data_IF_829495171295
#
_entry.id   IF_829495171295
#
_cell.length_a   1.000
_cell.length_b   1.000
_cell.length_c   1.000
_cell.angle_alpha   90.00
_cell.angle_beta   90.00
_cell.angle_gamma   90.00
#
_symmetry.space_group_name_H-M   'P 1'
#
loop_
_entity.id
_entity.type
_entity.pdbx_description
1 polymer ?
#
# COMPACT_ATOMS: atom_id res chain seq x y z
N UNK A 1 6.06 -35.34 -0.23
CA UNK A 1 6.23 -33.46 0.31
C UNK A 1 6.08 -33.15 1.56
N UNK A 2 6.12 -32.57 2.22
CA UNK A 2 5.37 -32.26 3.79
C UNK A 2 3.96 -31.98 3.70
N UNK A 3 3.19 -32.72 4.42
CA UNK A 3 1.73 -32.31 4.50
C UNK A 3 1.30 -31.44 4.61
N UNK A 4 1.65 -30.41 5.38
CA UNK A 4 1.93 -29.03 5.71
C UNK A 4 1.80 -28.05 4.66
N UNK A 5 2.61 -27.89 3.90
CA UNK A 5 3.13 -27.76 2.37
C UNK A 5 1.76 -27.94 1.23
N UNK A 6 1.30 -28.95 1.68
CA UNK A 6 0.07 -29.71 0.53
C UNK A 6 -1.11 -28.76 1.04
N UNK A 7 -1.35 -29.09 2.38
CA UNK A 7 -3.04 -28.45 3.38
C UNK A 7 -2.41 -27.11 2.95
N UNK A 8 -1.32 -26.15 2.50
CA UNK A 8 -1.76 -25.15 2.71
C UNK A 8 -1.81 -24.41 3.66
N UNK A 9 -1.29 -24.99 4.68
CA UNK A 9 -1.42 -24.11 6.36
C UNK A 9 -0.61 -22.86 6.48
N UNK A 10 0.19 -22.19 5.78
CA UNK A 10 0.56 -20.96 6.34
C UNK A 10 0.15 -20.01 5.15
N UNK A 11 -0.31 -18.85 6.01
CA UNK A 11 -0.87 -18.08 4.66
C UNK A 11 -0.07 -16.88 4.76
N UNK A 12 1.06 -16.41 5.31
CA UNK A 12 2.13 -15.38 5.52
C UNK A 12 2.94 -15.36 3.93
N UNK A 13 3.17 -15.33 2.75
CA UNK A 13 3.62 -15.28 1.49
C UNK A 13 5.49 -15.39 1.70
N UNK A 14 6.15 -15.07 2.44
CA UNK A 14 7.38 -14.59 2.83
C UNK A 14 7.81 -16.36 3.78
N UNK A 15 6.50 -16.43 4.50
CA UNK A 15 7.04 -18.39 5.33
C UNK A 15 6.42 -19.16 4.28
N UNK A 16 6.00 -18.97 2.77
CA UNK A 16 5.65 -19.65 1.36
C UNK A 16 7.21 -19.53 0.59
N UNK A 17 7.28 -18.34 0.82
CA UNK A 17 8.55 -18.06 -0.64
C UNK A 17 9.91 -18.62 0.45
N UNK A 18 10.19 -18.86 1.59
CA UNK A 18 11.21 -19.80 2.27
C UNK A 18 10.91 -20.74 2.28
N UNK A 19 9.70 -21.48 2.20
CA UNK A 19 9.32 -22.92 1.87
C UNK A 19 10.28 -23.34 0.18
N UNK A 20 9.73 -22.56 -0.71
CA UNK A 20 9.80 -22.74 -1.79
C UNK A 20 11.21 -22.84 -2.05
N UNK A 21 12.01 -22.02 -1.38
CA UNK A 21 13.69 -21.69 -1.83
C UNK A 21 14.75 -23.09 -1.01
N UNK A 22 13.53 -23.49 0.33
CA UNK A 22 13.99 -25.11 0.97
C UNK A 22 13.69 -26.15 0.29
N UNK A 23 12.46 -26.28 -0.45
CA UNK A 23 12.39 -27.63 -1.47
C UNK A 23 13.35 -27.79 -2.86
N UNK A 24 13.34 -26.15 -3.61
CA UNK A 24 13.70 -26.32 -4.50
C UNK A 24 15.19 -26.66 -4.28
N UNK A 25 16.11 -26.49 -3.23
CA UNK A 25 17.35 -26.65 -2.76
C UNK A 25 17.40 -28.09 -2.46
N UNK A 26 16.36 -28.77 -1.53
CA UNK A 26 16.56 -30.13 -0.95
C UNK A 26 16.07 -30.84 -3.11
N UNK A 27 15.32 -30.58 -3.47
CA UNK A 27 15.68 -31.06 -4.88
C UNK A 27 16.33 -30.82 -5.62
N UNK A 28 17.26 -29.73 -5.65
CA UNK A 28 18.64 -29.40 -6.67
C UNK A 28 19.74 -30.72 -6.00
N UNK A 29 20.06 -30.89 -4.44
CA UNK A 29 20.66 -31.88 -4.14
C UNK A 29 20.54 -33.05 -3.90
N UNK A 30 18.84 -33.68 -4.44
CA UNK A 30 18.53 -34.79 -4.45
C UNK A 30 18.23 -35.45 -3.04
N UNK A 31 17.52 -34.65 -1.98
CA UNK A 31 17.61 -35.04 -0.72
C UNK A 31 16.26 -35.06 -0.49
N UNK A 32 15.49 -35.02 -1.19
CA UNK A 32 13.48 -35.07 -1.75
C UNK A 32 13.45 -35.90 -3.27
N UNK A 33 12.65 -36.57 -3.15
CA UNK A 33 12.05 -37.41 -4.64
C UNK A 33 11.44 -36.94 -5.69
N UNK A 34 11.57 -35.47 -5.50
CA UNK A 34 10.64 -34.76 -6.12
C UNK A 34 11.79 -33.76 -6.74
N UNK A 35 11.66 -33.77 -8.47
CA UNK A 35 12.00 -32.63 -9.24
C UNK A 35 11.90 -31.64 -9.04
N UNK A 36 12.77 -30.26 -9.47
CA UNK A 36 12.80 -28.89 -9.16
C UNK A 36 11.81 -28.13 -9.95
N UNK A 37 11.28 -28.68 -11.21
CA UNK A 37 10.28 -28.16 -11.58
C UNK A 37 8.43 -28.58 -10.77
N UNK A 38 8.54 -29.71 -10.58
CA UNK A 38 7.41 -30.35 -9.83
C UNK A 38 7.34 -29.44 -8.46
N UNK A 39 8.22 -29.01 -7.78
CA UNK A 39 8.45 -28.28 -6.80
C UNK A 39 7.91 -27.03 -6.89
N UNK A 40 8.45 -26.23 -7.93
CA UNK A 40 8.05 -25.06 -8.62
C UNK A 40 6.40 -24.75 -8.71
N UNK A 41 6.06 -25.93 -9.35
CA UNK A 41 4.68 -25.99 -10.04
C UNK A 41 3.94 -26.13 -8.33
N UNK A 42 4.31 -27.06 -7.54
CA UNK A 42 3.66 -27.12 -6.16
C UNK A 42 3.57 -25.54 -5.64
N UNK A 43 4.74 -24.61 -5.90
CA UNK A 43 4.87 -23.45 -4.91
C UNK A 43 4.00 -22.75 -5.47
N UNK A 44 3.78 -22.67 -6.93
CA UNK A 44 2.85 -21.30 -7.67
C UNK A 44 1.52 -21.90 -7.74
N UNK A 45 0.88 -23.02 -7.10
CA UNK A 45 -0.27 -23.43 -6.98
C UNK A 45 -0.42 -22.88 -5.70
N UNK A 46 0.27 -22.85 -4.25
CA UNK A 46 0.41 -22.31 -2.91
C UNK A 46 0.17 -21.23 -3.13
N UNK A 47 0.78 -20.25 -4.28
CA UNK A 47 0.83 -19.25 -4.49
C UNK A 47 -0.64 -18.44 -5.01
N UNK A 48 -1.34 -19.04 -5.74
CA UNK A 48 -2.24 -18.90 -6.44
C UNK A 48 -4.01 -19.58 -5.13
N UNK A 49 -3.47 -20.10 -4.22
CA UNK A 49 -4.18 -21.11 -3.27
C UNK A 49 -4.20 -19.19 -2.08
N UNK A 50 -3.39 -18.77 -1.90
CA UNK A 50 -3.02 -17.53 -0.79
C UNK A 50 -3.68 -16.11 -1.67
N UNK A 51 -3.44 -15.59 -2.89
CA UNK A 51 -4.02 -15.01 -3.60
C UNK A 51 -5.26 -15.09 -3.68
N UNK A 52 -6.36 -16.56 -4.25
CA UNK A 52 -7.75 -16.74 -3.94
C UNK A 52 -8.56 -16.51 -2.56
N UNK A 53 -7.84 -16.35 -1.18
CA UNK A 53 -8.52 -16.71 -0.15
C UNK A 53 -7.82 -15.32 0.47
N UNK A 54 -7.33 -14.25 -0.53
CA UNK A 54 -7.04 -12.62 0.33
C UNK A 54 -5.85 -13.11 1.06
N UNK A 55 -4.98 -14.37 1.08
CA UNK A 55 -4.27 -14.22 2.00
C UNK A 55 -2.73 -13.32 2.17
N UNK A 56 -2.56 -13.01 1.13
CA UNK A 56 -1.37 -11.99 0.25
C UNK A 56 -1.65 -10.27 1.21
N UNK A 57 -0.81 -10.12 1.33
CA UNK A 57 -0.93 -9.36 2.99
C UNK A 57 -1.44 -7.68 2.09
N UNK A 58 -1.87 -7.06 3.14
CA UNK A 58 -2.37 -5.85 2.74
C UNK A 58 -0.89 -4.75 2.88
N UNK A 59 0.46 -5.08 3.75
CA UNK A 59 1.04 -4.47 3.84
C UNK A 59 2.39 -4.78 2.70
N UNK A 60 1.83 -5.44 1.46
CA UNK A 60 2.11 -5.77 0.08
C UNK A 60 2.53 -4.16 -0.52
N UNK A 61 1.82 -3.48 -0.05
CA UNK A 61 1.96 -1.84 -0.20
C UNK A 61 2.80 -1.00 -0.02
N UNK A 62 3.97 -1.37 1.02
CA UNK A 62 4.86 -1.26 1.91
C UNK A 62 5.83 -1.40 0.75
N UNK A 63 5.99 -0.33 0.20
CA UNK A 63 7.20 -0.25 -1.27
C UNK A 63 8.81 0.12 -0.50
N UNK A 64 9.00 0.28 1.13
CA UNK A 64 9.90 0.35 1.50
C UNK A 64 10.87 -0.83 2.13
N UNK A 65 10.13 -2.22 2.01
CA UNK A 65 10.67 -3.52 1.87
C UNK A 65 10.72 -3.13 0.02
N UNK A 66 11.76 -3.23 -0.36
CA UNK A 66 12.79 -3.67 -1.40
C UNK A 66 12.26 -5.06 -1.06
N UNK A 67 11.32 -5.71 -1.69
CA UNK A 67 11.23 -7.31 -0.89
C UNK A 67 12.96 -7.70 -0.96
N UNK A 68 12.98 -7.76 0.77
CA UNK A 68 15.31 -8.43 1.00
C UNK A 68 15.04 -9.19 -0.17
N UNK A 69 15.67 -9.27 -0.83
CA UNK A 69 15.85 -10.41 -2.26
C UNK A 69 16.61 -11.71 -1.32
N UNK A 70 17.05 -11.64 -0.23
CA UNK A 70 18.09 -11.73 0.46
C UNK A 70 17.44 -12.60 1.10
N UNK A 71 16.58 -12.30 2.02
CA UNK A 71 15.84 -13.24 3.50
C UNK A 71 14.45 -12.37 3.82
N UNK A 72 14.30 -13.37 5.06
CA UNK A 72 13.03 -12.69 5.82
C UNK A 72 12.83 -12.88 7.36
N UNK A 73 12.67 -12.10 7.75
CA UNK A 73 12.64 -12.44 9.74
C UNK A 73 13.86 -12.63 9.98
N UNK A 74 14.87 -12.03 9.48
CA UNK A 74 16.74 -12.06 10.05
C UNK A 74 16.97 -13.17 9.22
N UNK A 75 16.28 -14.00 8.65
CA UNK A 75 16.77 -15.49 7.72
C UNK A 75 17.32 -15.23 6.35
N UNK A 76 17.83 -15.92 5.90
CA UNK A 76 18.74 -15.81 4.07
C UNK A 76 17.12 -16.85 3.89
N UNK A 77 16.81 -16.44 2.48
CA UNK A 77 16.14 -17.21 1.34
C UNK A 77 17.53 -18.59 0.56
N UNK A 78 17.00 -19.85 0.75
CA UNK A 78 17.71 -20.93 0.50
C UNK A 78 17.22 -21.15 -1.06
N UNK A 79 17.90 -21.16 -1.57
CA UNK A 79 17.92 -21.46 -3.00
C UNK A 79 17.88 -20.74 -3.81
N UNK A 80 18.27 -19.49 -3.73
CA UNK A 80 18.33 -18.14 -4.45
C UNK A 80 19.28 -17.98 -5.90
N UNK A 81 20.15 -19.20 -6.13
CA UNK A 81 21.44 -19.34 -7.05
C UNK A 81 20.73 -19.90 -8.10
N UNK A 82 19.36 -20.77 -7.53
CA UNK A 82 18.98 -21.53 -8.57
C UNK A 82 17.30 -20.93 -9.37
N UNK A 83 17.75 -21.17 -10.65
CA UNK A 83 16.86 -20.72 -12.11
C UNK A 83 15.47 -20.67 -11.31
N UNK A 84 15.50 -21.60 -10.64
CA UNK A 84 13.52 -22.31 -10.27
C UNK A 84 12.89 -21.55 -9.23
N UNK A 85 13.61 -20.92 -8.40
CA UNK A 85 13.58 -19.64 -7.50
C UNK A 85 13.08 -18.44 -7.63
N UNK A 86 14.43 -18.40 -8.72
CA UNK A 86 14.00 -16.94 -9.74
C UNK A 86 12.67 -16.79 -10.49
N UNK A 87 12.53 -17.84 -10.75
CA UNK A 87 10.73 -18.32 -11.59
C UNK A 87 10.24 -18.18 -10.47
N UNK A 88 10.09 -18.67 -9.32
CA UNK A 88 9.09 -18.51 -8.48
C UNK A 88 8.82 -17.21 -8.10
N UNK A 89 9.70 -16.37 -7.38
CA UNK A 89 9.78 -14.98 -7.11
C UNK A 89 9.32 -14.31 -8.36
N UNK A 90 9.11 -14.31 -9.49
CA UNK A 90 8.91 -13.38 -10.48
C UNK A 90 7.16 -14.07 -10.53
N UNK A 91 6.85 -15.30 -10.69
CA UNK A 91 5.51 -15.71 -10.04
C UNK A 91 4.82 -14.58 -8.88
N UNK A 92 5.63 -14.90 -8.13
CA UNK A 92 4.57 -14.26 -6.64
C UNK A 92 4.50 -12.79 -7.11
N UNK A 93 5.88 -12.07 -7.39
CA UNK A 93 5.56 -10.66 -7.66
C UNK A 93 4.67 -10.40 -8.50
N UNK A 94 4.40 -11.15 -10.35
CA UNK A 94 3.27 -11.25 -10.46
C UNK A 94 1.79 -11.39 -9.95
N UNK A 95 1.70 -12.00 -9.28
CA UNK A 95 0.33 -11.91 -8.44
C UNK A 95 0.37 -11.01 -7.20
N UNK A 96 1.28 -10.29 -6.45
CA UNK A 96 1.32 -9.40 -5.48
C UNK A 96 0.97 -7.90 -6.41
N UNK A 97 1.35 -8.00 -7.75
CA UNK A 97 0.94 -6.78 -8.59
C UNK A 97 -0.70 -6.65 -8.97
N UNK A 98 -1.27 -7.98 -9.17
CA UNK A 98 -2.46 -8.43 -9.77
C UNK A 98 -3.32 -8.47 -8.48
N UNK A 99 -2.87 -8.05 -7.29
CA UNK A 99 -3.37 -8.40 -6.23
C UNK A 99 -3.77 -7.27 -5.63
N UNK A 100 -2.71 -6.46 -5.75
CA UNK A 100 -2.62 -4.59 -5.74
C UNK A 100 -4.07 -3.98 -6.84
N UNK A 101 -3.81 -4.24 -7.56
CA UNK A 101 -4.33 -3.48 -8.56
C UNK A 101 -6.38 -3.72 -8.65
N UNK A 102 -6.37 -5.69 -8.05
CA UNK A 102 -7.86 -5.72 -7.89
C UNK A 102 -8.28 -5.02 -6.44
N UNK A 103 -7.40 -4.96 -5.41
CA UNK A 103 -7.99 -4.43 -3.93
C UNK A 103 -7.79 -3.49 -3.75
N UNK A 104 -7.19 -2.59 -4.36
CA UNK A 104 -6.62 -0.93 -3.52
C UNK A 104 -8.15 -0.37 -4.29
N UNK A 105 -8.95 -0.53 -4.78
CA UNK A 105 -10.17 0.58 -5.24
C UNK A 105 -11.06 0.43 -4.10
N UNK A 106 -11.10 -1.24 -3.34
CA UNK A 106 -11.75 -1.38 -2.22
C UNK A 106 -11.05 -0.50 -0.96
N UNK A 107 -10.08 -1.00 -0.75
CA UNK A 107 -9.23 -0.63 0.31
C UNK A 107 -9.12 0.99 0.80
N UNK A 108 -9.06 1.85 -1.27
CA UNK A 108 -9.72 3.05 -0.75
C UNK A 108 -11.24 3.55 -0.41
N UNK A 109 -11.91 2.73 -0.72
CA UNK A 109 -13.03 2.87 0.38
C UNK A 109 -12.98 2.70 1.51
N UNK A 110 -12.57 1.69 2.10
CA UNK A 110 -12.51 1.34 3.66
C UNK A 110 -12.25 2.90 3.99
N UNK A 111 -10.88 2.82 4.01
CA UNK A 111 -9.69 4.39 4.15
C UNK A 111 -11.06 5.75 3.95
N UNK A 112 -11.62 5.59 3.15
CA UNK A 112 -12.50 6.70 3.30
C UNK A 112 -13.97 6.62 4.37
N UNK A 113 -14.27 5.76 4.68
CA UNK A 113 -15.18 5.05 5.55
C UNK A 113 -14.41 5.59 7.06
N UNK A 114 -13.02 5.11 7.33
CA UNK A 114 -12.48 5.62 8.28
C UNK A 114 -12.09 6.37 8.37
N UNK A 115 -12.02 7.52 7.76
CA UNK A 115 -11.93 8.70 7.79
C UNK A 115 -12.91 9.84 8.47
N UNK A 116 -13.99 9.10 8.58
CA UNK A 116 -15.09 9.45 8.85
C UNK A 116 -15.33 8.74 10.68
N UNK A 117 -15.14 7.43 10.81
CA UNK A 117 -15.54 6.70 11.68
C UNK A 117 -13.92 7.02 12.85
N UNK A 118 -13.04 7.21 12.14
CA UNK A 118 -11.59 6.92 12.88
C UNK A 118 -10.05 8.08 12.15
N UNK A 119 -10.47 8.99 12.15
CA UNK A 119 -9.31 9.98 11.46
C UNK A 119 -7.99 9.92 11.49
N UNK A 120 -8.05 9.64 13.01
CA UNK A 120 -6.44 9.14 13.62
C UNK A 120 -5.86 7.67 12.84
N UNK A 121 -6.75 6.83 13.27
CA UNK A 121 -6.34 5.69 12.24
C UNK A 121 -5.88 6.07 10.86
N UNK A 122 -7.20 6.20 10.05
CA UNK A 122 -6.85 6.98 8.71
C UNK A 122 -5.45 7.75 8.47
N UNK A 123 -5.27 8.68 9.45
CA UNK A 123 -4.01 9.71 9.06
C UNK A 123 -2.84 8.61 9.26
N UNK A 124 -2.81 7.65 9.83
CA UNK A 124 -1.62 6.99 10.62
C UNK A 124 -1.62 6.53 9.30
N UNK A 125 -2.07 5.68 8.77
CA UNK A 125 -2.00 4.81 7.52
C UNK A 125 -1.63 5.46 6.17
N UNK A 126 -1.75 7.27 5.75
CA UNK A 126 -1.06 7.37 5.20
C UNK A 126 -0.04 8.35 5.44
N UNK A 127 0.56 8.52 6.13
CA UNK A 127 1.66 9.21 6.74
C UNK A 127 3.06 8.43 6.90
N UNK A 128 4.33 8.51 7.09
CA UNK A 128 5.55 7.88 7.35
C UNK A 128 5.44 8.25 8.62
N UNK A 129 5.40 7.15 9.34
CA UNK A 129 5.86 6.91 11.19
C UNK A 129 6.05 5.88 11.39
N UNK A 130 7.12 6.18 12.51
CA UNK A 130 7.39 4.54 13.29
C UNK A 130 5.99 3.70 14.04
N UNK A 131 4.99 3.95 13.69
CA UNK A 131 4.23 2.66 13.98
C UNK A 131 3.79 1.45 12.52
N UNK A 132 3.48 0.44 13.08
CA UNK A 132 2.41 -0.33 12.13
C UNK A 132 1.92 -0.01 11.52
N UNK A 133 0.66 0.87 11.57
CA UNK A 133 -0.50 1.38 11.05
C UNK A 133 -0.16 2.06 9.69
N UNK A 134 1.21 2.23 9.52
CA UNK A 134 1.74 3.01 8.29
C UNK A 134 1.48 2.68 6.68
N UNK A 135 0.39 1.90 6.88
CA UNK A 135 0.51 1.10 5.52
C UNK A 135 0.68 1.55 4.14
N UNK A 136 -0.03 2.54 3.79
CA UNK A 136 -0.33 3.28 2.35
C UNK A 136 1.06 4.37 2.61
N UNK A 137 1.81 5.03 3.17
CA UNK A 137 2.05 5.95 2.94
C UNK A 137 3.18 6.15 1.97
N UNK A 138 3.71 5.16 0.78
CA UNK A 138 4.02 5.53 -0.38
C UNK A 138 2.98 4.84 -1.50
N UNK A 139 1.94 4.36 -1.40
CA UNK A 139 1.06 3.84 -1.90
C UNK A 139 0.09 4.64 -2.37
N UNK A 140 -0.08 4.89 -3.69
CA UNK A 140 -0.81 6.39 -4.69
C UNK A 140 -2.30 5.85 -4.35
N UNK A 141 -2.97 5.70 -3.04
CA UNK A 141 -4.32 5.06 -3.15
C UNK A 141 -5.34 6.07 -2.95
N UNK A 142 -4.93 7.74 -2.66
CA UNK A 142 -5.87 8.89 -2.79
C UNK A 142 -6.64 8.53 -4.23
N UNK A 143 -5.90 8.77 -5.23
CA UNK A 143 -6.34 8.44 -6.51
C UNK A 143 -7.46 8.23 -6.71
N UNK A 144 -7.91 6.57 -5.72
CA UNK A 144 -8.60 5.91 -6.45
C UNK A 144 -10.59 6.23 -5.78
N UNK A 145 -10.06 7.10 -4.68
CA UNK A 145 -11.38 8.06 -3.76
C UNK A 145 -11.83 9.33 -4.90
N UNK A 146 -13.10 9.02 -4.78
CA UNK A 146 -13.88 10.05 -5.51
C UNK A 146 -13.27 11.54 -4.68
N UNK A 147 -13.07 12.59 -5.23
CA UNK A 147 -12.58 13.88 -4.98
C UNK A 147 -13.98 14.55 -4.18
N UNK A 148 -15.16 14.37 -4.85
CA UNK A 148 -16.52 14.73 -4.48
C UNK A 148 -16.79 14.21 -2.64
N UNK A 149 -16.95 12.81 -2.71
CA UNK A 149 -17.11 12.46 -1.28
C UNK A 149 -15.67 12.38 -0.81
N UNK A 150 -14.54 12.59 -0.58
CA UNK A 150 -13.66 12.99 0.13
C UNK A 150 -14.01 14.42 1.00
N UNK A 151 -14.16 15.38 -0.30
CA UNK A 151 -14.08 16.92 0.28
C UNK A 151 -15.20 16.71 1.52
N UNK A 152 -16.94 15.87 1.00
CA UNK A 152 -17.81 16.38 1.86
C UNK A 152 -17.57 15.83 3.57
N UNK A 153 -17.13 14.50 3.37
CA UNK A 153 -16.57 14.15 4.36
C UNK A 153 -15.44 14.85 5.12
N UNK A 154 -14.61 15.13 4.64
CA UNK A 154 -13.54 15.85 5.23
C UNK A 154 -14.04 17.89 6.01
N UNK A 155 -14.90 17.99 5.25
CA UNK A 155 -15.87 19.43 5.77
C UNK A 155 -17.11 18.95 6.79
N UNK A 156 -17.09 17.91 6.46
CA UNK A 156 -18.36 17.37 8.16
C UNK A 156 -17.59 17.46 8.92
N UNK A 157 -16.04 16.84 9.09
CA UNK A 157 -15.20 16.77 10.36
C UNK A 157 -14.70 17.81 11.61
N UNK A 158 -15.01 17.49 12.20
CA UNK A 158 -14.81 18.11 13.79
C UNK A 158 -13.46 18.95 13.25
N UNK A 159 -13.21 20.41 13.98
CA UNK A 159 -12.15 21.08 13.81
C UNK A 159 -10.91 20.47 13.89
N UNK A 160 -10.59 19.89 15.12
CA UNK A 160 -9.35 19.10 15.71
C UNK A 160 -9.42 17.70 14.20
N UNK A 161 -10.09 17.20 13.83
CA UNK A 161 -10.13 16.07 12.99
C UNK A 161 -9.71 16.78 11.60
N UNK A 162 -10.34 17.54 11.18
CA UNK A 162 -10.27 18.33 9.84
C UNK A 162 -8.79 18.91 9.90
N UNK A 163 -8.28 19.99 11.22
CA UNK A 163 -6.82 20.15 10.59
C UNK A 163 -5.79 18.93 10.43
N UNK A 164 -6.38 17.77 11.52
CA UNK A 164 -5.11 16.69 11.08
C UNK A 164 -4.97 15.95 9.95
N UNK A 165 -5.95 16.16 9.02
CA UNK A 165 -6.17 15.54 7.60
C UNK A 165 -5.87 16.44 6.98
N UNK A 166 -5.69 18.10 6.95
CA UNK A 166 -4.70 19.11 6.78
C UNK A 166 -3.11 18.23 7.03
N UNK A 167 -2.90 18.05 8.20
CA UNK A 167 -1.17 17.55 8.59
C UNK A 167 -1.03 16.45 7.70
N UNK A 168 -2.26 15.63 7.38
CA UNK A 168 -1.67 14.19 6.70
C UNK A 168 -1.16 14.81 5.03
N UNK A 169 -1.89 15.39 4.63
CA UNK A 169 -1.24 16.00 3.29
C UNK A 169 -0.04 16.18 2.86
N UNK A 170 0.22 17.50 4.18
CA UNK A 170 1.71 18.12 4.17
C UNK A 170 2.82 16.69 5.06
N UNK A 171 2.53 15.96 5.46
CA UNK A 171 3.60 14.90 5.64
C UNK A 171 3.51 13.92 4.86
N UNK A 172 2.77 13.42 4.02
CA UNK A 172 2.44 12.43 3.18
C UNK A 172 3.31 13.12 1.40
N UNK A 173 3.24 13.98 1.53
CA UNK A 173 4.33 14.46 0.21
C UNK A 173 5.26 15.20 0.36
N UNK A 174 5.89 15.34 1.70
CA UNK A 174 6.72 15.80 2.25
C UNK A 174 7.93 15.18 2.13
N UNK A 175 7.70 14.26 1.79
CA UNK A 175 9.27 13.39 1.86
C UNK A 175 9.65 13.08 0.07
N UNK A 176 10.52 13.25 -0.56
CA UNK A 176 10.96 13.27 -1.81
C UNK A 176 11.48 12.01 -2.12
N UNK A 177 11.88 11.16 -1.54
CA UNK A 177 12.01 9.92 -2.02
C UNK A 177 10.59 9.18 -2.34
N UNK A 178 9.42 9.35 -1.81
CA UNK A 178 8.20 8.79 -2.45
C UNK A 178 7.41 9.20 -3.11
N UNK A 179 7.61 10.63 -3.16
CA UNK A 179 7.05 12.11 -4.26
C UNK A 179 6.88 11.25 -5.92
N UNK A 180 8.19 10.59 -6.28
CA UNK A 180 8.13 9.55 -7.81
C UNK A 180 6.29 8.89 -7.47
N UNK A 181 6.70 7.73 -6.42
CA UNK A 181 5.49 7.00 -6.25
C UNK A 181 3.91 7.63 -6.50
N UNK A 182 3.97 8.72 -5.59
CA UNK A 182 2.79 9.69 -5.19
C UNK A 182 2.29 10.69 -6.36
N UNK A 183 3.58 10.79 -7.34
CA UNK A 183 2.78 12.12 -8.18
C UNK A 183 1.65 11.74 -8.84
N UNK A 184 1.13 10.56 -9.37
CA UNK A 184 0.02 9.99 -9.46
C UNK A 184 -1.59 10.74 -9.38
N UNK A 185 -1.38 10.57 -7.38
CA UNK A 185 -2.02 11.36 -6.63
C UNK A 185 -1.80 12.95 -7.16
N UNK A 186 -1.22 13.86 -7.85
CA UNK A 186 -1.17 15.39 -8.34
C UNK A 186 -2.31 15.68 -8.75
N UNK A 187 -3.13 14.86 -10.09
CA UNK A 187 -4.15 15.39 -10.50
C UNK A 187 -5.60 15.51 -9.43
N UNK A 188 -5.18 13.89 -8.76
CA UNK A 188 -6.35 13.94 -7.39
C UNK A 188 -6.32 15.17 -6.33
N UNK A 189 -5.35 16.27 -5.93
CA UNK A 189 -5.23 16.11 -5.49
C UNK A 189 -5.62 18.33 -5.82
N UNK A 190 -4.96 18.55 -6.75
CA UNK A 190 -5.86 19.73 -7.66
C UNK A 190 -6.99 19.54 -7.86
N UNK A 191 -7.55 18.51 -8.05
CA UNK A 191 -9.41 18.45 -8.02
C UNK A 191 -9.99 18.62 -6.74
N UNK A 192 -9.02 17.88 -5.40
CA UNK A 192 -9.66 18.61 -4.45
C UNK A 192 -9.44 19.76 -3.76
N UNK A 193 -8.42 20.50 -3.98
CA UNK A 193 -8.14 22.08 -4.00
C UNK A 193 -9.06 22.71 -4.82
N UNK A 194 -9.45 22.60 -5.94
CA UNK A 194 -10.79 23.46 -6.88
C UNK A 194 -12.01 22.99 -5.98
N UNK A 195 -12.68 22.22 -5.65
CA UNK A 195 -13.81 21.57 -4.91
C UNK A 195 -13.92 22.51 -3.64
N UNK A 196 -12.57 22.45 -2.86
CA UNK A 196 -12.33 23.02 -1.52
C UNK A 196 -12.52 24.71 -2.09
N UNK A 197 -11.77 25.33 -2.74
CA UNK A 197 -11.71 26.49 -3.53
C UNK A 197 -13.25 27.01 -3.52
N UNK A 198 -14.00 26.14 -4.56
CA UNK A 198 -15.44 26.54 -4.84
C UNK A 198 -16.23 26.95 -3.25
N UNK A 199 -15.89 25.79 -2.11
CA UNK A 199 -16.59 25.19 -1.02
C UNK A 199 -16.19 26.87 -0.42
N UNK A 200 -15.02 27.22 -0.53
CA UNK A 200 -14.77 28.61 0.25
C UNK A 200 -15.71 29.66 0.04
N UNK A 201 -15.68 29.76 -2.03
CA UNK A 201 -16.03 31.21 -2.14
C UNK A 201 -18.24 30.97 -1.80
N UNK A 202 -18.42 29.71 -1.34
CA UNK A 202 -20.01 29.54 -1.16
C UNK A 202 -20.14 30.01 -0.10
N UNK A 203 -19.16 29.42 0.82
CA UNK A 203 -18.72 30.50 2.53
C UNK A 203 -18.02 31.55 2.57
N UNK A 204 -18.14 32.22 1.70
CA UNK A 204 -17.61 33.81 2.24
C UNK A 204 -18.23 34.34 3.05
N UNK A 205 -17.24 35.10 4.03
CA UNK A 205 -17.71 36.01 5.12
C UNK A 205 -18.25 35.21 6.37
N UNK A 206 -17.95 33.69 6.16
CA UNK A 206 -18.48 32.57 7.52
C UNK A 206 -16.61 32.30 7.92
N UNK A 207 -16.91 31.57 9.29
CA UNK A 207 -15.84 31.14 9.93
C UNK A 207 -15.19 30.26 8.99
N UNK A 208 -16.34 28.88 8.36
CA UNK A 208 -16.03 27.97 7.91
C UNK A 208 -15.41 28.21 6.12
N UNK A 209 -15.69 29.58 5.57
CA UNK A 209 -14.83 29.81 4.57
C UNK A 209 -13.71 30.22 5.08
N UNK A 210 -13.30 31.32 6.17
CA UNK A 210 -12.13 31.19 6.70
C UNK A 210 -11.13 29.73 6.95
N UNK A 211 -12.05 28.92 7.67
CA UNK A 211 -11.32 27.81 8.14
C UNK A 211 -10.67 26.79 6.75
N UNK A 212 -11.71 26.99 5.62
CA UNK A 212 -11.35 26.06 4.29
C UNK A 212 -9.70 26.74 3.65
N UNK A 213 -9.95 28.09 3.88
CA UNK A 213 -8.98 28.94 3.39
C UNK A 213 -7.14 28.49 4.08
N UNK A 214 -7.56 28.28 5.24
CA UNK A 214 -6.39 27.94 6.27
C UNK A 214 -6.05 26.48 5.73
N UNK A 215 -6.59 25.59 5.32
CA UNK A 215 -6.69 24.42 4.60
C UNK A 215 -5.86 24.37 3.64
N UNK A 216 -6.50 25.14 2.68
CA UNK A 216 -5.74 25.20 1.37
C UNK A 216 -4.75 25.61 1.25
N UNK A 217 -4.26 26.74 2.03
CA UNK A 217 -3.43 27.53 1.85
C UNK A 217 -2.22 26.95 2.49
N UNK A 218 -2.27 26.21 3.87
CA UNK A 218 -1.81 25.65 4.97
C UNK A 218 -0.85 24.58 5.00
N UNK A 219 -1.57 23.53 3.50
CA UNK A 219 -1.51 22.42 3.27
C UNK A 219 -1.47 21.28 1.75
N UNK A 220 -3.03 22.07 1.38
CA UNK A 220 -3.11 21.51 -0.15
C UNK A 220 -2.41 22.48 -1.02
N UNK A 221 -2.20 23.38 -0.88
CA UNK A 221 -1.19 24.43 -2.40
C UNK A 221 0.27 23.84 -1.71
N UNK A 222 0.87 23.62 -0.79
CA UNK A 222 2.26 23.37 -0.42
C UNK A 222 2.46 22.29 -0.63
N UNK A 223 1.51 20.74 -0.45
CA UNK A 223 1.72 19.91 -1.30
C UNK A 223 1.60 19.78 -3.22
N UNK A 224 0.58 20.45 -3.27
CA UNK A 224 1.11 20.73 -4.63
C UNK A 224 2.14 20.98 -5.35
N UNK A 225 2.95 21.99 -4.53
CA UNK A 225 3.73 22.61 -4.77
C UNK A 225 5.30 21.55 -4.80
N UNK A 226 5.07 20.83 -4.03
CA UNK A 226 6.05 19.80 -3.39
C UNK A 226 5.99 18.66 -3.99
N UNK A 227 5.07 18.34 -5.03
CA UNK A 227 4.93 17.50 -6.05
C UNK A 227 5.28 17.59 -7.19
N UNK A 228 5.16 18.84 -7.71
CA UNK A 228 5.25 19.52 -9.32
C UNK A 228 7.02 20.06 -8.92
N UNK A 229 8.08 20.55 -7.78
CA UNK A 229 8.84 20.65 -8.15
C UNK A 229 9.49 19.02 -8.87
N UNK A 230 9.47 18.03 -7.98
CA UNK A 230 10.11 16.67 -8.26
C UNK A 230 9.81 15.98 -9.61
N UNK A 231 8.77 16.67 -10.29
CA UNK A 231 8.44 16.19 -11.74
C UNK A 231 9.34 16.82 -13.07
#
# INVERSE_FOLDING_TARGET
MNQEVIDHKYTHHQIVKHLAGLFIRLSDISLIPFDKSKVLSLFKIYVDFLFDNNHLPSELNHNSFEYDRDGWGGLGFSGRDLKEFEQFEEYLNEKIELYKVKCIPNIAGELIELMQSDTDLFTLKLIQCNREENLYYNTPILKDIDPNKFVEILLSLPGSKFRQVGYMFKHRYSVKQFNANLLIELEWLKNIESLLEQKQIESRGKLSGYRISLLINGYIKTSIEALEEDN
#
